data_IF_783176787388
#
_entry.id   IF_783176787388
#
_cell.length_a   1.000
_cell.length_b   1.000
_cell.length_c   1.000
_cell.angle_alpha   90.00
_cell.angle_beta   90.00
_cell.angle_gamma   90.00
#
_symmetry.space_group_name_H-M   'P 1'
#
loop_
_entity.id
_entity.type
_entity.pdbx_description
1 polymer ?
#
# COMPACT_ATOMS: atom_id res chain seq x y z
N UNK A 1 -26.23 -17.60 -16.67
CA UNK A 1 -26.30 -16.40 -16.89
C UNK A 1 -26.18 -15.60 -15.83
N UNK A 2 -27.05 -15.69 -15.10
CA UNK A 2 -27.82 -14.70 -13.57
C UNK A 2 -26.60 -15.20 -12.41
N UNK A 3 -26.02 -16.14 -12.38
CA UNK A 3 -25.24 -16.82 -11.56
C UNK A 3 -24.04 -15.52 -11.45
N UNK A 4 -23.31 -15.51 -12.88
CA UNK A 4 -22.51 -14.52 -13.14
C UNK A 4 -22.15 -13.20 -13.03
N UNK A 5 -23.68 -13.53 -13.61
CA UNK A 5 -24.10 -11.53 -13.31
C UNK A 5 -24.09 -10.77 -11.69
N UNK A 6 -24.01 -12.13 -11.03
CA UNK A 6 -24.93 -11.76 -9.53
C UNK A 6 -23.09 -12.02 -9.02
N UNK A 7 -22.45 -12.88 -9.27
CA UNK A 7 -20.63 -12.87 -9.02
C UNK A 7 -20.06 -11.64 -9.18
N UNK A 8 -20.14 -11.05 -10.34
CA UNK A 8 -19.38 -9.40 -11.05
C UNK A 8 -20.37 -8.55 -9.99
N UNK A 9 -21.65 -8.50 -10.07
CA UNK A 9 -22.20 -7.67 -8.93
C UNK A 9 -21.58 -7.71 -7.70
N UNK A 10 -21.80 -8.76 -6.63
CA UNK A 10 -20.87 -8.34 -5.98
C UNK A 10 -19.51 -8.46 -5.35
N UNK A 11 -19.18 -8.59 -6.22
CA UNK A 11 -17.21 -8.18 -6.53
C UNK A 11 -17.00 -6.64 -6.71
N UNK A 12 -18.11 -6.10 -7.57
CA UNK A 12 -17.77 -4.26 -7.66
C UNK A 12 -18.08 -3.91 -6.53
N UNK A 13 -19.10 -4.40 -5.64
CA UNK A 13 -19.75 -3.81 -4.20
C UNK A 13 -18.56 -3.91 -3.20
N UNK A 14 -17.86 -4.77 -3.22
CA UNK A 14 -17.09 -5.01 -2.31
C UNK A 14 -16.00 -4.27 -2.63
N UNK A 15 -15.47 -4.05 -3.88
CA UNK A 15 -14.46 -3.00 -4.07
C UNK A 15 -14.72 -2.01 -4.18
N UNK A 16 -15.48 -1.33 -3.99
CA UNK A 16 -16.32 0.09 -3.88
C UNK A 16 -16.71 -0.03 -2.71
N UNK A 17 -16.97 -0.75 -1.44
CA UNK A 17 -17.07 -0.58 -0.38
C UNK A 17 -15.74 -0.48 0.79
N UNK A 18 -14.66 -1.78 -0.31
CA UNK A 18 -13.03 -1.41 0.31
C UNK A 18 -12.60 -0.32 0.02
N UNK A 19 -12.71 0.40 -1.27
CA UNK A 19 -12.48 2.05 -1.61
C UNK A 19 -12.78 2.77 -0.32
N UNK A 20 -13.91 2.68 -0.26
CA UNK A 20 -15.46 3.32 0.79
C UNK A 20 -14.20 3.71 2.17
N UNK A 21 -13.42 2.66 2.29
CA UNK A 21 -13.13 2.07 3.81
C UNK A 21 -11.58 3.20 3.84
N UNK A 22 -11.01 2.71 2.07
CA UNK A 22 -9.40 3.19 1.96
C UNK A 22 -9.40 4.84 1.96
N UNK A 23 -10.94 5.71 1.94
CA UNK A 23 -11.42 7.11 1.61
C UNK A 23 -11.02 7.48 3.19
N UNK A 24 -12.03 6.39 3.81
CA UNK A 24 -12.01 6.98 5.57
C UNK A 24 -11.05 6.89 6.07
N UNK A 25 -10.12 6.16 5.80
CA UNK A 25 -8.75 5.91 6.59
C UNK A 25 -7.75 7.13 6.40
N UNK A 26 -8.49 7.52 5.23
CA UNK A 26 -7.28 8.78 5.13
C UNK A 26 -7.96 10.44 5.57
N UNK A 27 -9.18 10.33 6.07
CA UNK A 27 -9.73 11.09 6.58
C UNK A 27 -9.83 11.60 8.20
N UNK A 28 -9.11 13.09 8.41
CA UNK A 28 -8.77 13.20 10.03
C UNK A 28 -10.15 12.62 10.79
N UNK A 29 -11.05 13.04 10.52
CA UNK A 29 -12.83 11.99 10.99
C UNK A 29 -12.28 10.83 11.35
N UNK A 30 -11.64 9.92 10.95
CA UNK A 30 -11.07 8.58 11.12
C UNK A 30 -10.20 8.40 12.61
N UNK A 31 -9.88 9.57 12.88
CA UNK A 31 -8.78 9.44 13.96
C UNK A 31 -9.22 10.39 15.43
N UNK A 32 -9.06 10.55 16.56
CA UNK A 32 -9.07 11.02 17.63
C UNK A 32 -8.37 12.23 17.41
N UNK A 33 -9.11 13.64 17.55
CA UNK A 33 -8.34 14.87 17.87
C UNK A 33 -6.82 14.74 18.26
N UNK A 34 -6.87 14.15 19.48
CA UNK A 34 -5.82 14.84 19.72
C UNK A 34 -4.53 14.18 19.09
N UNK A 35 -4.81 13.15 18.07
CA UNK A 35 -3.68 12.40 17.23
C UNK A 35 -3.70 13.40 15.91
N UNK A 36 -4.88 13.64 15.33
CA UNK A 36 -4.66 14.26 14.38
C UNK A 36 -3.96 15.90 14.73
N UNK A 37 -4.05 16.91 15.79
CA UNK A 37 -3.79 17.51 16.24
C UNK A 37 -1.76 17.52 16.73
N UNK A 38 -1.73 15.85 17.04
CA UNK A 38 -0.25 15.77 17.16
C UNK A 38 -0.01 15.60 15.59
N UNK A 39 -0.45 15.12 14.66
CA UNK A 39 0.20 14.99 13.47
C UNK A 39 0.35 16.17 12.85
N UNK A 40 -1.19 17.47 13.03
CA UNK A 40 -0.60 18.42 12.44
C UNK A 40 -0.12 19.63 13.00
N UNK A 41 1.31 19.62 13.93
CA UNK A 41 2.22 20.09 14.73
C UNK A 41 3.28 19.51 14.32
N UNK A 42 3.55 18.22 12.64
CA UNK A 42 4.81 17.95 12.41
C UNK A 42 4.99 18.47 10.83
N UNK A 43 5.96 19.07 10.38
CA UNK A 43 5.87 19.72 9.19
C UNK A 43 5.91 19.70 7.88
N UNK A 44 5.79 18.48 8.19
CA UNK A 44 4.94 17.31 7.18
C UNK A 44 3.59 17.08 6.80
N UNK A 45 3.21 17.41 7.70
CA UNK A 45 1.49 16.63 8.59
C UNK A 45 1.55 14.98 8.21
N UNK A 46 0.42 14.92 7.84
CA UNK A 46 -0.02 13.48 7.63
C UNK A 46 0.99 12.72 6.54
N UNK A 47 1.51 13.27 5.32
CA UNK A 47 2.14 13.01 4.33
C UNK A 47 3.57 12.00 4.75
N UNK A 48 4.09 12.35 6.19
CA UNK A 48 5.28 11.67 6.55
C UNK A 48 5.38 10.53 6.48
N UNK A 49 3.88 9.75 6.85
CA UNK A 49 3.80 8.10 6.83
C UNK A 49 3.21 7.47 5.96
N UNK A 50 4.07 6.10 5.89
CA UNK A 50 3.77 5.46 4.51
C UNK A 50 3.03 5.03 4.57
N UNK A 51 1.72 4.61 5.74
CA UNK A 51 0.26 4.23 5.57
C UNK A 51 -0.14 5.52 4.32
N UNK A 52 -0.16 6.99 4.74
CA UNK A 52 -0.94 7.62 3.87
C UNK A 52 -0.60 7.80 2.86
N UNK A 53 1.05 7.58 2.43
CA UNK A 53 0.88 7.34 0.98
C UNK A 53 0.60 6.39 -0.01
N UNK A 54 0.46 5.32 0.82
CA UNK A 54 0.41 3.68 0.12
C UNK A 54 -0.94 3.49 0.28
N UNK A 55 -1.68 4.40 0.80
CA UNK A 55 -3.36 4.87 0.57
C UNK A 55 -3.71 5.02 -0.17
N UNK A 56 -3.24 6.24 -0.48
CA UNK A 56 -3.23 7.19 -1.69
C UNK A 56 -3.04 6.51 -2.79
N UNK A 57 -1.73 6.09 -2.99
CA UNK A 57 -1.50 5.42 -4.06
C UNK A 57 -2.60 4.09 -4.56
N UNK A 58 -2.92 3.56 -3.67
CA UNK A 58 -3.94 2.37 -3.57
C UNK A 58 -5.09 3.02 -4.08
N UNK A 59 -6.11 4.21 -3.40
CA UNK A 59 -7.01 5.30 -4.36
C UNK A 59 -6.85 5.25 -5.44
N UNK A 60 -5.56 6.20 -6.05
CA UNK A 60 -5.50 6.45 -7.42
C UNK A 60 -5.10 5.70 -8.35
N UNK A 61 -4.62 4.00 -7.94
CA UNK A 61 -4.33 2.64 -8.56
C UNK A 61 -5.97 1.93 -8.97
N UNK A 62 -6.72 2.37 -7.66
CA UNK A 62 -8.21 1.81 -8.03
C UNK A 62 -8.93 2.87 -9.35
N UNK A 63 -8.86 4.46 -9.06
CA UNK A 63 -9.29 4.95 -10.14
C UNK A 63 -8.93 4.57 -10.91
N UNK A 64 -7.62 4.65 -11.64
CA UNK A 64 -7.19 4.31 -13.12
C UNK A 64 -7.79 3.09 -13.60
N UNK A 65 -7.24 1.93 -12.94
CA UNK A 65 -8.11 0.72 -12.82
C UNK A 65 -9.41 0.46 -13.43
N UNK A 66 -10.63 2.07 -12.84
CA UNK A 66 -11.75 2.04 -13.40
C UNK A 66 -11.56 2.60 -14.76
N UNK A 67 -11.06 3.76 -14.69
CA UNK A 67 -10.50 4.39 -16.29
C UNK A 67 -10.32 3.88 -17.31
N UNK A 68 -9.25 2.76 -17.00
CA UNK A 68 -8.54 1.39 -18.34
C UNK A 68 -9.79 0.71 -18.75
N UNK A 69 -11.21 0.69 -18.04
CA UNK A 69 -12.60 0.14 -18.84
C UNK A 69 -12.93 0.81 -20.00
N UNK A 70 -12.75 2.31 -20.06
CA UNK A 70 -13.20 3.11 -21.13
C UNK A 70 -12.10 2.96 -21.96
N UNK A 71 -12.79 2.94 -23.21
CA UNK A 71 -11.98 3.12 -24.83
C UNK A 71 -10.82 4.35 -24.48
N UNK A 72 -10.94 5.59 -24.17
CA UNK A 72 -10.05 6.42 -23.39
C UNK A 72 -8.75 5.96 -22.89
N UNK A 73 -9.13 5.39 -21.42
CA UNK A 73 -8.33 4.90 -20.44
C UNK A 73 -7.48 3.46 -20.83
N UNK A 74 -8.13 3.05 -22.12
CA UNK A 74 -6.90 1.51 -22.26
C UNK A 74 -5.72 1.88 -22.63
N UNK A 75 -4.97 3.20 -23.08
CA UNK A 75 -3.99 3.37 -23.00
C UNK A 75 -3.00 3.65 -21.52
N UNK A 76 -3.96 3.59 -20.65
CA UNK A 76 -3.41 3.74 -19.15
C UNK A 76 -3.25 2.04 -18.79
N UNK A 77 -3.51 1.23 -19.47
CA UNK A 77 -3.70 -0.42 -18.94
C UNK A 77 -1.81 -0.82 -18.54
N UNK A 78 -1.13 -0.38 -19.27
CA UNK A 78 0.13 -1.04 -18.52
C UNK A 78 0.85 0.01 -17.18
N UNK A 79 0.52 1.17 -17.19
CA UNK A 79 0.25 1.89 -16.07
C UNK A 79 -0.24 1.59 -14.75
N UNK A 80 -1.52 0.83 -15.37
CA UNK A 80 -2.17 0.51 -14.39
C UNK A 80 -1.70 -0.92 -13.39
N UNK A 81 -1.11 -1.46 -14.54
CA UNK A 81 -0.82 -2.64 -14.54
C UNK A 81 0.72 -2.71 -13.15
N UNK A 82 1.38 -1.51 -13.37
CA UNK A 82 2.61 -1.35 -12.56
C UNK A 82 2.33 -0.50 -11.38
N UNK A 83 1.49 0.09 -11.38
CA UNK A 83 0.92 0.72 -10.18
C UNK A 83 0.08 0.00 -9.26
N UNK A 84 -0.72 -0.91 -9.80
CA UNK A 84 -1.24 -2.38 -9.22
C UNK A 84 -0.37 -3.09 -8.36
N UNK A 85 0.79 -3.75 -9.31
CA UNK A 85 1.87 -3.90 -9.06
C UNK A 85 2.81 -3.15 -7.55
N UNK A 86 2.89 -2.28 -7.71
CA UNK A 86 3.37 -1.00 -6.77
C UNK A 86 2.65 -1.10 -5.51
N UNK A 87 1.80 -0.76 -5.67
CA UNK A 87 0.64 -0.35 -4.44
C UNK A 87 0.46 -1.45 -3.38
N UNK A 88 0.39 -2.64 -4.31
CA UNK A 88 0.08 -4.35 -3.06
C UNK A 88 1.49 -4.13 -2.61
N UNK A 89 2.75 -4.17 -3.35
CA UNK A 89 3.91 -4.10 -2.71
C UNK A 89 3.98 -3.71 -1.34
N UNK A 90 3.67 -2.02 -1.61
CA UNK A 90 3.72 -0.66 -0.43
C UNK A 90 2.44 -1.51 0.58
N UNK A 91 1.47 -1.76 0.40
CA UNK A 91 0.51 -2.01 1.44
C UNK A 91 0.79 -3.20 2.16
N UNK A 92 1.42 -4.70 1.33
CA UNK A 92 1.68 -5.71 1.90
C UNK A 92 3.03 -5.54 2.94
N UNK A 93 3.87 -4.36 2.68
CA UNK A 93 4.61 -3.56 3.91
C UNK A 93 4.20 -3.03 5.09
N UNK A 94 2.97 -1.95 4.73
CA UNK A 94 2.29 -1.37 5.34
C UNK A 94 1.45 -1.85 6.05
N UNK A 95 0.43 -3.73 5.65
CA UNK A 95 0.18 -4.75 6.52
C UNK A 95 0.86 -5.10 7.68
N UNK A 96 1.76 -6.09 7.13
CA UNK A 96 2.58 -6.56 7.46
C UNK A 96 3.48 -5.83 9.20
N UNK A 97 4.31 -4.77 8.49
CA UNK A 97 5.02 -4.01 9.67
C UNK A 97 3.72 -3.67 10.43
N UNK A 98 2.81 -2.73 10.31
CA UNK A 98 1.79 -2.51 11.03
C UNK A 98 1.57 -3.48 12.27
N UNK A 99 0.78 -4.68 11.54
CA UNK A 99 0.14 -5.58 12.57
C UNK A 99 1.51 -6.59 13.32
N UNK A 100 2.16 -6.84 12.75
CA UNK A 100 3.34 -7.81 13.42
C UNK A 100 4.14 -6.35 14.62
N UNK A 101 4.35 -4.91 14.41
CA UNK A 101 5.16 -4.54 15.49
C UNK A 101 3.63 -3.89 16.16
N UNK A 102 2.37 -3.24 15.66
CA UNK A 102 1.57 -3.45 16.40
C UNK A 102 1.16 -4.71 17.79
N UNK A 103 1.51 -6.18 17.00
CA UNK A 103 1.05 -6.85 18.12
C UNK A 103 2.09 -6.90 19.37
N UNK A 104 3.21 -6.72 18.91
CA UNK A 104 4.57 -6.73 20.22
C UNK A 104 4.49 -5.68 20.41
N UNK A 105 4.04 -4.66 20.39
CA UNK A 105 4.53 -3.22 21.02
C UNK A 105 3.28 -2.47 20.45
N UNK A 106 2.15 -1.66 20.53
CA UNK A 106 2.01 -0.34 19.83
C UNK A 106 2.72 0.36 19.90
N UNK A 107 3.10 1.09 20.82
CA UNK A 107 4.06 2.18 21.06
C UNK A 107 5.29 2.15 20.34
N UNK A 108 5.66 1.13 19.50
CA UNK A 108 6.49 1.20 18.34
C UNK A 108 6.13 2.00 17.11
N UNK A 109 4.74 2.04 17.16
CA UNK A 109 3.91 2.51 15.88
C UNK A 109 4.00 3.73 16.67
N UNK A 110 2.96 4.07 17.19
CA UNK A 110 2.13 4.84 18.20
C UNK A 110 2.68 5.64 19.27
N UNK A 111 2.55 7.07 19.42
CA UNK A 111 2.98 7.45 20.27
C UNK A 111 2.73 7.38 21.87
N UNK A 112 3.86 6.65 22.52
CA UNK A 112 3.24 6.11 23.85
C UNK A 112 2.33 7.20 25.25
N UNK A 113 2.52 8.22 24.57
CA UNK A 113 1.78 9.13 25.49
C UNK A 113 0.86 9.17 25.48
N UNK A 114 0.02 9.09 23.93
CA UNK A 114 -1.10 9.15 24.08
C UNK A 114 -1.98 7.96 23.98
N UNK A 115 -1.11 6.74 23.63
CA UNK A 115 -1.61 5.31 23.97
C UNK A 115 -1.61 4.92 25.50
N UNK A 116 -0.97 5.68 26.08
CA UNK A 116 -1.09 5.17 27.79
C UNK A 116 -2.46 6.32 28.27
N UNK A 117 -2.84 7.17 28.30
CA UNK A 117 -4.06 7.98 27.98
C UNK A 117 -5.33 7.41 27.16
N UNK A 118 -5.58 5.85 27.07
CA UNK A 118 -6.30 5.57 26.52
C UNK A 118 -6.61 6.13 25.24
N UNK A 119 -6.20 6.95 24.28
CA UNK A 119 -6.34 7.86 23.25
C UNK A 119 -5.80 7.09 21.74
N UNK A 120 -6.25 6.18 21.18
CA UNK A 120 -6.18 5.10 20.14
C UNK A 120 -7.21 5.43 18.81
N UNK A 121 -6.23 4.60 17.54
CA UNK A 121 -7.81 5.35 16.82
C UNK A 121 -8.50 3.75 16.61
N UNK A 122 -9.88 4.01 16.51
CA UNK A 122 -10.73 2.70 16.64
C UNK A 122 -10.30 1.61 15.94
N UNK A 123 -10.71 -0.21 15.96
CA UNK A 123 -10.42 -1.30 15.08
C UNK A 123 -11.01 -0.67 13.28
N UNK A 124 -12.10 -0.39 13.37
CA UNK A 124 -12.32 -0.05 11.54
C UNK A 124 -11.36 0.95 11.15
N UNK A 125 -10.67 2.09 12.02
CA UNK A 125 -9.76 3.03 11.31
C UNK A 125 -8.49 2.43 11.02
N UNK A 126 -7.91 1.13 12.07
CA UNK A 126 -6.96 0.73 11.86
C UNK A 126 -6.68 -0.50 10.50
N UNK A 127 -8.54 -1.21 10.31
CA UNK A 127 -7.79 -2.04 9.16
C UNK A 127 -8.04 -1.28 7.92
N UNK A 128 -9.57 -0.13 8.06
CA UNK A 128 -9.05 0.81 6.98
C UNK A 128 -8.23 1.28 6.66
N UNK A 129 -6.59 1.50 6.99
CA UNK A 129 -5.62 1.48 7.02
C UNK A 129 -4.30 0.95 6.76
N UNK A 130 -4.47 0.00 7.62
CA UNK A 130 -3.72 -1.52 7.15
C UNK A 130 -3.93 -2.86 6.76
N UNK A 131 -5.12 -2.64 6.58
CA UNK A 131 -5.68 -4.25 6.00
C UNK A 131 -6.54 -4.29 4.39
N UNK A 132 -7.27 -3.20 5.19
CA UNK A 132 -8.58 -3.01 3.26
C UNK A 132 -7.76 -2.62 2.46
N UNK A 133 -6.71 -2.07 2.53
CA UNK A 133 -5.66 -1.29 1.22
C UNK A 133 -5.39 -2.71 0.25
N UNK A 134 -4.64 -3.75 0.83
CA UNK A 134 -4.61 -4.91 0.32
C UNK A 134 -5.03 -5.53 -0.22
N UNK A 135 -6.58 -6.03 0.49
CA UNK A 135 -7.82 -6.86 -0.21
C UNK A 135 -8.61 -6.50 -1.14
N UNK A 136 -8.69 -4.63 -1.05
CA UNK A 136 -9.20 -4.22 -2.14
C UNK A 136 -8.28 -4.60 -3.39
N UNK A 137 -6.94 -3.82 -3.62
CA UNK A 137 -5.71 -4.41 -4.92
C UNK A 137 -5.67 -6.24 -4.86
N UNK A 138 -5.97 -6.95 -3.85
CA UNK A 138 -6.21 -8.11 -4.37
C UNK A 138 -7.10 -9.10 -4.84
N UNK A 139 -8.23 -8.14 -5.10
CA UNK A 139 -9.45 -7.97 -5.78
C UNK A 139 -9.53 -7.51 -7.10
N UNK A 140 -8.88 -6.61 -7.05
CA UNK A 140 -8.57 -5.24 -7.87
C UNK A 140 -7.84 -6.23 -9.20
N UNK A 141 -6.55 -7.22 -8.66
CA UNK A 141 -5.94 -7.72 -9.94
C UNK A 141 -6.60 -9.36 -10.58
N UNK A 142 -8.05 -9.39 -10.28
CA UNK A 142 -8.85 -10.25 -10.38
C UNK A 142 -9.44 -9.91 -12.16
N UNK A 143 -9.18 -8.60 -11.98
CA UNK A 143 -9.56 -7.94 -13.58
C UNK A 143 -8.73 -7.71 -14.63
N UNK A 144 -7.18 -8.13 -14.32
CA UNK A 144 -6.14 -8.27 -15.18
C UNK A 144 -5.36 -8.94 -15.48
N UNK A 145 -4.35 -9.53 -16.31
CA UNK A 145 -3.47 -10.57 -16.33
C UNK A 145 -2.12 -9.48 -15.64
N UNK A 146 -1.19 -10.08 -14.85
CA UNK A 146 -0.20 -9.63 -14.55
C UNK A 146 1.33 -10.21 -15.32
N UNK A 147 2.13 -9.22 -15.42
CA UNK A 147 3.60 -9.97 -15.58
C UNK A 147 4.69 -9.80 -14.93
N UNK A 148 5.69 -10.58 -14.72
CA UNK A 148 6.69 -10.04 -13.91
C UNK A 148 7.68 -9.37 -14.66
N UNK A 149 7.57 -8.12 -14.03
CA UNK A 149 8.75 -6.78 -14.58
C UNK A 149 9.89 -6.53 -13.68
N UNK A 150 11.16 -6.75 -13.85
CA UNK A 150 12.00 -6.10 -13.27
C UNK A 150 12.12 -4.75 -12.48
N UNK A 151 11.16 -3.72 -13.35
CA UNK A 151 11.06 -2.48 -12.89
C UNK A 151 10.07 -2.61 -11.83
N UNK A 152 9.10 -3.35 -11.39
CA UNK A 152 8.18 -3.22 -10.07
C UNK A 152 9.18 -3.37 -8.84
N UNK A 153 10.04 -4.34 -9.05
CA UNK A 153 11.26 -4.29 -7.99
C UNK A 153 12.02 -3.00 -8.20
N UNK A 154 12.32 -3.02 -8.43
CA UNK A 154 13.39 -1.62 -9.05
C UNK A 154 12.42 0.16 -8.76
N UNK A 155 10.93 -0.50 -8.48
CA UNK A 155 10.14 1.21 -7.94
C UNK A 155 10.32 0.80 -6.48
N UNK A 156 9.91 -0.89 -6.06
CA UNK A 156 9.95 -0.46 -4.97
C UNK A 156 10.99 -0.19 -3.90
N UNK A 157 12.38 -0.66 -4.61
CA UNK A 157 13.82 -0.22 -3.95
C UNK A 157 13.81 1.52 -3.72
N UNK A 158 13.64 2.09 -5.35
CA UNK A 158 13.53 3.42 -5.81
C UNK A 158 12.30 4.12 -4.75
N UNK A 159 11.43 3.57 -4.53
CA UNK A 159 10.54 4.64 -3.70
C UNK A 159 10.81 4.01 -2.20
N UNK A 160 11.86 3.14 -1.46
CA UNK A 160 12.05 2.44 -0.19
C UNK A 160 13.18 4.52 -0.19
N UNK A 161 14.44 4.05 -0.73
CA UNK A 161 15.04 5.04 -0.90
C UNK A 161 14.68 6.94 -0.81
N UNK A 162 13.75 6.74 -1.40
CA UNK A 162 12.65 8.16 -1.64
C UNK A 162 11.77 8.41 -0.14
N UNK A 163 11.85 7.25 0.49
CA UNK A 163 10.96 7.29 1.51
C UNK A 163 11.87 7.65 2.59
N UNK A 164 13.11 6.85 2.74
CA UNK A 164 14.05 7.33 3.31
C UNK A 164 14.69 8.59 3.51
N UNK A 165 14.78 8.71 2.77
CA UNK A 165 15.31 10.62 2.32
C UNK A 165 14.32 11.44 2.54
N UNK A 166 12.99 11.41 2.20
CA UNK A 166 11.67 12.18 3.12
C UNK A 166 11.73 12.03 4.41
N UNK A 167 12.08 10.95 5.04
CA UNK A 167 11.69 11.00 6.62
C UNK A 167 12.85 11.20 7.10
N UNK A 168 13.93 11.01 6.70
CA UNK A 168 15.75 11.80 7.11
C UNK A 168 15.29 13.41 7.34
N UNK A 169 15.06 13.78 5.69
CA UNK A 169 14.52 15.25 5.74
C UNK A 169 13.76 15.82 6.74
N UNK A 170 12.44 15.34 7.16
CA UNK A 170 11.60 15.59 8.14
C UNK A 170 12.57 15.49 9.95
N UNK A 171 13.25 14.62 10.18
CA UNK A 171 13.33 14.30 11.16
C UNK A 171 14.97 15.66 11.66
N UNK A 172 15.44 15.96 10.15
CA UNK A 172 16.24 17.18 10.52
C UNK A 172 15.71 18.73 10.59
N UNK A 173 14.11 18.59 10.69
CA UNK A 173 13.28 19.88 10.16
C UNK A 173 12.93 19.90 11.75
N UNK A 174 11.84 18.88 12.29
CA UNK A 174 11.27 18.80 13.61
C UNK A 174 12.06 17.77 14.48
N UNK A 175 13.00 17.51 14.23
CA UNK A 175 13.57 16.55 15.58
C UNK A 175 13.32 15.20 15.62
N UNK A 176 12.27 15.06 15.05
CA UNK A 176 11.35 13.73 15.42
C UNK A 176 11.17 12.96 13.96
N UNK A 177 11.45 11.31 14.26
CA UNK A 177 10.72 10.17 13.11
C UNK A 177 9.44 10.30 13.13
N UNK A 178 8.88 10.03 12.10
CA UNK A 178 7.76 9.76 11.59
C UNK A 178 7.00 8.46 12.77
N UNK A 179 8.27 7.62 12.92
CA UNK A 179 7.77 6.24 13.39
C UNK A 179 8.47 6.24 14.74
N UNK A 180 8.21 6.04 16.13
CA UNK A 180 9.15 5.71 17.33
C UNK A 180 9.93 5.11 17.07
N UNK A 181 9.72 3.77 16.43
CA UNK A 181 10.88 2.69 16.31
C UNK A 181 12.08 3.12 15.74
N UNK A 182 12.10 3.99 14.56
CA UNK A 182 13.19 5.02 13.90
C UNK A 182 13.95 5.64 14.99
N UNK A 183 13.46 6.04 16.61
CA UNK A 183 14.20 6.82 17.40
C UNK A 183 14.83 5.61 18.41
N UNK A 184 15.02 4.10 18.66
CA UNK A 184 15.34 2.97 19.09
C UNK A 184 17.02 2.17 17.84
N UNK A 185 16.98 2.79 17.07
CA UNK A 185 17.73 2.49 15.73
C UNK A 185 19.12 3.89 15.45
N UNK A 186 20.00 3.12 15.28
CA UNK A 186 20.75 4.12 14.72
C UNK A 186 20.93 3.98 13.43
N UNK A 187 21.50 4.98 12.61
CA UNK A 187 21.34 5.05 11.06
C UNK A 187 21.55 3.69 10.28
N UNK A 188 22.68 3.02 10.77
CA UNK A 188 22.69 2.08 10.12
C UNK A 188 21.50 1.08 10.38
N UNK A 189 20.64 1.13 11.54
CA UNK A 189 19.80 0.28 11.75
C UNK A 189 18.35 0.63 11.05
N UNK A 190 17.92 2.07 10.43
CA UNK A 190 17.24 2.58 9.77
C UNK A 190 17.33 1.65 8.15
N UNK A 191 19.01 2.37 8.12
CA UNK A 191 18.97 1.65 6.69
C UNK A 191 18.55 0.36 6.31
N UNK A 192 18.84 -0.87 7.40
CA UNK A 192 18.59 -1.86 7.35
C UNK A 192 16.99 -2.51 7.47
N UNK A 193 16.74 -1.45 7.94
CA UNK A 193 15.50 -1.86 8.36
C UNK A 193 14.27 -0.96 6.68
N UNK A 194 14.37 0.18 6.29
CA UNK A 194 13.81 0.59 5.49
C UNK A 194 14.50 -0.83 4.22
N UNK A 195 15.58 -1.53 4.04
CA UNK A 195 15.58 -2.40 3.02
C UNK A 195 15.01 -3.73 3.11
N UNK A 196 14.71 -4.30 4.60
CA UNK A 196 13.94 -5.16 4.71
C UNK A 196 12.87 -5.27 4.77
N UNK A 197 12.17 -3.38 4.89
CA UNK A 197 10.87 -3.63 4.05
C UNK A 197 10.76 -3.64 2.56
N UNK A 198 11.85 -3.18 1.75
CA UNK A 198 11.35 -3.48 0.48
C UNK A 198 11.67 -5.13 0.26
N UNK A 199 12.47 -5.77 0.48
CA UNK A 199 12.30 -7.31 0.34
C UNK A 199 10.64 -7.51 0.82
N UNK A 200 10.25 -7.27 1.98
CA UNK A 200 9.18 -8.08 2.49
C UNK A 200 7.84 -7.07 1.15
N UNK A 201 7.95 -6.23 0.87
CA UNK A 201 7.43 -5.40 -0.45
C UNK A 201 7.93 -6.70 -2.16
N UNK A 202 8.56 -6.73 -1.98
CA UNK A 202 9.10 -7.92 -2.98
C UNK A 202 8.89 -9.36 -3.11
N UNK A 203 8.78 -9.77 -1.60
CA UNK A 203 7.76 -10.59 -1.53
C UNK A 203 6.61 -10.65 -1.45
N UNK A 204 5.84 -9.74 -1.11
CA UNK A 204 4.76 -9.38 -1.55
C UNK A 204 4.39 -9.16 -3.29
N UNK A 205 5.05 -8.47 -3.70
CA UNK A 205 5.01 -8.21 -5.30
C UNK A 205 5.14 -9.71 -5.81
N UNK A 206 5.98 -10.98 -5.39
CA UNK A 206 6.10 -12.06 -6.37
C UNK A 206 4.87 -12.67 -5.48
N UNK A 207 4.16 -12.98 -4.53
CA UNK A 207 2.95 -13.29 -4.21
C UNK A 207 1.70 -13.03 -4.59
N UNK A 208 1.73 -11.58 -5.19
CA UNK A 208 0.57 -11.28 -5.98
C UNK A 208 0.66 -11.51 -7.28
N UNK A 209 1.71 -12.17 -8.19
CA UNK A 209 1.83 -12.70 -8.80
C UNK A 209 1.91 -14.00 -9.25
N UNK A 210 2.17 -14.91 -8.21
CA UNK A 210 1.37 -16.41 -7.62
C UNK A 210 0.25 -16.44 -7.80
N UNK A 211 -0.89 -15.73 -6.63
CA UNK A 211 -1.91 -15.33 -6.66
C UNK A 211 -2.47 -15.12 -8.45
N UNK A 212 -2.34 -14.19 -8.98
CA UNK A 212 -2.74 -13.82 -10.71
C UNK A 212 -2.90 -14.95 -11.24
N UNK A 213 -1.07 -15.70 -11.21
CA UNK A 213 -0.91 -17.05 -12.26
C UNK A 213 -2.21 -18.15 -11.60
N UNK A 214 -2.41 -18.20 -10.40
CA UNK A 214 -3.94 -19.19 -9.99
C UNK A 214 -5.04 -18.61 -10.97
N UNK A 215 -5.39 -17.43 -10.73
CA UNK A 215 -6.61 -16.84 -11.67
C UNK A 215 -7.21 -16.97 -12.75
N UNK A 216 -5.32 -16.82 -13.38
CA UNK A 216 -5.52 -16.47 -15.64
C UNK A 216 -4.67 -17.25 -15.84
N UNK A 217 -4.29 -18.25 -15.15
CA UNK A 217 -3.26 -19.34 -15.55
C UNK A 217 -1.95 -18.60 -15.46
N UNK A 218 -0.99 -19.48 -15.57
CA UNK A 218 0.69 -18.93 -15.61
C UNK A 218 0.67 -18.03 -17.41
N UNK A 219 1.27 -16.99 -17.10
CA UNK A 219 1.59 -16.43 -18.14
C UNK A 219 2.91 -17.12 -19.13
N UNK A 220 2.30 -17.58 -20.22
CA UNK A 220 3.37 -18.38 -20.71
C UNK A 220 3.22 -17.06 -22.31
N UNK A 221 4.87 -16.36 -22.33
CA UNK A 221 5.01 -16.03 -23.33
C UNK A 221 4.60 -16.75 -24.66
N UNK A 222 3.98 -15.76 -25.84
CA UNK A 222 3.69 -16.54 -27.14
C UNK A 222 5.36 -16.52 -27.68
N UNK A 223 5.63 -17.36 -27.82
CA UNK A 223 7.42 -17.90 -28.51
C UNK A 223 6.40 -17.23 -29.95
N UNK A 224 7.55 -15.83 -30.11
CA UNK A 224 7.69 -15.15 -31.26
C UNK A 224 8.01 -16.80 -32.56
N UNK A 225 7.06 -17.33 -33.18
CA UNK A 225 8.13 -18.02 -34.38
C UNK A 225 9.04 -17.02 -35.43
N UNK A 226 10.48 -17.39 -35.30
CA UNK A 226 11.17 -17.19 -35.86
C UNK A 226 10.82 -17.34 -37.24
N UNK A 227 10.10 -16.67 -38.21
CA UNK A 227 9.38 -17.26 -39.56
C UNK A 227 8.89 -16.13 -40.04
N UNK A 228 9.43 -15.35 -40.27
CA UNK A 228 10.05 -13.86 -41.64
C UNK A 228 10.79 -13.06 -41.53
N UNK A 229 12.10 -13.04 -42.46
CA UNK A 229 12.08 -13.43 -43.49
C UNK A 229 13.87 -13.90 -43.66
#
# INVERSE_FOLDING_TARGET
>A
MEKEKIKRMLKEILKVTLLGFCVYGTLDYALPEQVVQSINRTSGGKFVYLTVLSLYLTIITTVIGYLTRTKVGKSLETTYKDLLALSFSLEGIVTLLFWILYFINPTLLKSRKLYSEGIQESLLTELSQHLFPLLLLLICQIDVRLKKRKRCISFVFGFGILYFLETWYFYTVDGKWPYPIFKKMNTIGRILFIFMACLIGTGCYLGLLGVNDLVHGKYEPVKEDNRSF
#
